data_IF_382548158621
#
_entry.id   IF_382548158621
#
_cell.length_a   1.000
_cell.length_b   1.000
_cell.length_c   1.000
_cell.angle_alpha   90.00
_cell.angle_beta   90.00
_cell.angle_gamma   90.00
#
_symmetry.space_group_name_H-M   'P 1'
#
loop_
_entity.id
_entity.type
_entity.pdbx_description
1 polymer ?
#
# COMPACT_ATOMS: atom_id res chain seq x y z
N UNK A 1 -6.13 -2.78 -25.65
CA UNK A 1 -5.53 -1.32 -26.54
C UNK A 1 -4.04 -1.82 -27.01
N UNK A 2 -4.03 -0.51 -28.12
CA UNK A 2 -2.35 -0.81 -29.17
C UNK A 2 -1.65 -0.62 -28.29
N UNK A 3 -0.80 -1.14 -28.76
CA UNK A 3 0.98 -0.81 -28.13
C UNK A 3 1.46 0.76 -27.95
N UNK A 4 0.70 1.91 -28.92
CA UNK A 4 1.04 2.92 -28.76
C UNK A 4 0.41 3.90 -28.19
N UNK A 5 -1.09 3.17 -27.99
CA UNK A 5 -1.39 4.09 -26.75
C UNK A 5 -1.07 3.47 -25.10
N UNK A 6 -0.62 2.00 -25.33
CA UNK A 6 -0.17 1.84 -24.00
C UNK A 6 1.64 2.86 -23.73
N UNK A 7 2.16 3.33 -24.86
CA UNK A 7 3.51 3.31 -24.60
C UNK A 7 2.88 5.20 -23.88
N UNK A 8 2.28 5.88 -24.64
CA UNK A 8 1.59 7.06 -24.29
C UNK A 8 1.43 7.21 -22.47
N UNK A 9 0.35 5.84 -22.23
CA UNK A 9 0.35 6.02 -20.92
C UNK A 9 1.49 5.98 -19.69
N UNK A 10 2.54 5.08 -20.35
CA UNK A 10 3.32 4.97 -19.48
C UNK A 10 4.68 6.23 -19.49
N UNK A 11 4.30 6.72 -20.57
CA UNK A 11 5.19 7.97 -21.21
C UNK A 11 4.58 9.24 -19.98
N UNK A 12 3.35 9.15 -20.08
CA UNK A 12 2.43 10.01 -18.98
C UNK A 12 2.61 10.01 -17.42
N UNK A 13 2.79 8.95 -17.33
CA UNK A 13 2.58 8.31 -15.73
C UNK A 13 4.25 8.13 -15.13
N UNK A 14 4.82 8.44 -16.12
CA UNK A 14 6.68 8.43 -15.36
C UNK A 14 6.85 9.94 -15.45
N UNK A 15 6.05 10.91 -16.34
CA UNK A 15 5.85 12.56 -16.05
C UNK A 15 5.45 13.25 -14.33
N UNK A 16 4.49 12.04 -14.24
CA UNK A 16 3.97 12.39 -12.91
C UNK A 16 4.26 12.04 -11.48
N UNK A 17 5.27 10.73 -11.72
CA UNK A 17 5.77 10.30 -10.58
C UNK A 17 6.81 11.68 -9.91
N UNK A 18 6.47 11.96 -8.35
CA UNK A 18 7.26 12.33 -7.56
C UNK A 18 8.24 12.64 -7.10
N UNK A 19 9.08 12.99 -6.61
CA UNK A 19 10.37 12.87 -5.97
C UNK A 19 10.64 11.95 -4.77
N UNK A 20 9.54 12.06 -4.39
CA UNK A 20 9.31 10.75 -3.07
C UNK A 20 8.64 9.54 -3.63
N UNK A 21 9.06 8.99 -5.14
CA UNK A 21 8.71 7.87 -5.77
C UNK A 21 7.30 7.16 -5.43
N UNK A 22 6.15 8.11 -4.87
CA UNK A 22 4.97 7.80 -4.45
C UNK A 22 4.87 6.97 -3.24
N UNK A 23 5.81 6.70 -2.16
CA UNK A 23 5.95 6.53 -0.76
C UNK A 23 5.23 7.31 -0.14
N UNK A 24 4.90 6.58 1.33
CA UNK A 24 5.02 7.72 2.67
C UNK A 24 5.60 6.60 3.32
N UNK A 25 6.15 7.44 4.24
CA UNK A 25 7.12 6.70 5.50
C UNK A 25 6.36 6.13 6.55
N UNK A 26 6.85 5.14 7.39
CA UNK A 26 5.86 4.85 8.62
C UNK A 26 5.50 5.80 9.30
N UNK A 27 6.37 6.77 10.09
CA UNK A 27 6.31 7.33 10.50
C UNK A 27 5.22 8.80 9.80
N UNK A 28 5.48 9.12 9.20
CA UNK A 28 4.55 10.10 7.98
C UNK A 28 2.86 9.33 8.05
N UNK A 29 2.95 7.97 7.81
CA UNK A 29 1.63 7.68 8.11
C UNK A 29 0.96 7.25 9.34
N UNK A 30 1.81 7.04 9.99
CA UNK A 30 1.54 7.01 11.83
C UNK A 30 0.71 8.44 12.24
N UNK A 31 1.20 9.36 11.79
CA UNK A 31 1.27 11.16 11.91
C UNK A 31 -0.49 10.82 11.27
N UNK A 32 -0.27 10.79 10.27
CA UNK A 32 -1.77 11.10 9.44
C UNK A 32 -2.65 10.35 9.85
N UNK A 33 -2.73 9.23 10.65
CA UNK A 33 -3.38 8.27 10.95
C UNK A 33 -3.76 8.63 12.37
N UNK A 34 -3.16 9.55 13.30
CA UNK A 34 -3.30 10.06 14.37
C UNK A 34 -4.63 11.13 14.09
N UNK A 35 -3.93 12.26 13.71
CA UNK A 35 -4.64 13.30 12.61
C UNK A 35 -5.83 13.35 12.03
N UNK A 36 -6.09 12.27 11.12
CA UNK A 36 -7.08 12.27 10.10
C UNK A 36 -7.33 11.23 9.41
N UNK A 37 -7.35 9.95 10.73
CA UNK A 37 -7.90 8.56 9.92
C UNK A 37 -8.77 8.03 9.05
N UNK A 38 -10.02 9.20 9.06
CA UNK A 38 -10.77 9.19 8.25
C UNK A 38 -10.51 9.55 6.49
N UNK A 39 -9.64 10.48 6.13
CA UNK A 39 -8.69 10.61 4.95
C UNK A 39 -7.63 8.99 4.30
N UNK A 40 -7.62 8.24 4.89
CA UNK A 40 -6.61 7.33 4.76
C UNK A 40 -7.68 6.29 4.57
N UNK A 41 -6.77 5.06 3.70
CA UNK A 41 -7.66 4.03 3.37
C UNK A 41 -6.39 3.19 3.24
N UNK A 42 -5.94 2.08 3.96
CA UNK A 42 -4.75 1.05 4.29
C UNK A 42 -5.30 -0.26 3.39
N UNK A 43 -4.53 -0.20 2.41
CA UNK A 43 -4.51 -1.37 1.65
C UNK A 43 -3.79 -2.32 2.00
N UNK A 44 -3.97 -3.29 2.85
CA UNK A 44 -2.65 -4.92 2.84
C UNK A 44 -3.27 -5.92 1.94
N UNK A 45 -2.06 -5.81 0.94
CA UNK A 45 -2.28 -7.04 0.06
C UNK A 45 -1.34 -8.11 0.34
N UNK A 46 -0.97 -8.34 1.90
CA UNK A 46 -0.06 -9.45 2.13
C UNK A 46 -1.51 -10.13 1.80
N UNK A 47 -1.14 -12.01 2.43
CA UNK A 47 -2.14 -13.38 2.44
C UNK A 47 -2.61 -13.16 4.08
N UNK A 48 -3.70 -14.10 3.60
CA UNK A 48 -4.83 -13.38 4.80
C UNK A 48 -4.11 -14.09 6.31
N UNK A 49 -3.23 -14.78 6.42
CA UNK A 49 -2.40 -15.55 7.35
C UNK A 49 -1.51 -14.26 8.05
N UNK A 50 -0.49 -13.62 7.27
CA UNK A 50 0.08 -12.01 7.91
C UNK A 50 -0.70 -11.04 8.27
N UNK A 51 -1.71 -11.05 7.76
CA UNK A 51 -2.58 -10.33 8.03
C UNK A 51 -3.37 -10.31 9.31
N UNK A 52 -4.06 -11.71 9.62
CA UNK A 52 -4.39 -11.96 11.27
C UNK A 52 -3.37 -12.31 12.12
N UNK A 53 -2.09 -12.48 11.70
CA UNK A 53 -0.93 -12.52 12.47
C UNK A 53 -0.59 -10.70 13.32
N UNK A 54 -0.30 -10.12 12.30
CA UNK A 54 -0.50 -8.70 12.91
C UNK A 54 -0.52 -7.54 11.94
N UNK A 55 -1.09 -6.50 12.00
CA UNK A 55 -1.70 -5.92 10.63
C UNK A 55 -1.91 -4.36 10.85
N UNK A 56 -2.21 -2.81 10.56
CA UNK A 56 -2.42 -1.54 11.11
C UNK A 56 -3.91 -1.40 11.36
N UNK A 57 -3.87 -0.76 12.60
CA UNK A 57 -5.41 -1.08 12.90
C UNK A 57 -6.35 -0.13 11.48
N UNK A 58 -7.72 -0.30 11.54
CA UNK A 58 -8.30 -0.03 10.53
C UNK A 58 -7.75 -0.34 8.79
N UNK A 59 -7.11 -1.26 8.86
CA UNK A 59 -6.58 -1.77 7.40
C UNK A 59 -7.65 -3.02 6.75
N UNK A 60 -7.88 -2.88 5.52
CA UNK A 60 -8.30 -4.08 4.48
C UNK A 60 -7.59 -4.71 4.43
N UNK A 61 -7.78 -6.02 4.40
CA UNK A 61 -6.93 -7.19 3.52
C UNK A 61 -7.50 -7.37 2.10
N UNK A 62 -6.56 -7.11 0.58
CA UNK A 62 -7.42 -7.80 0.06
C UNK A 62 -6.07 -8.42 -0.34
N UNK A 63 -5.61 -9.59 -0.39
CA UNK A 63 -4.23 -10.12 -1.09
C UNK A 63 -4.38 -9.97 -2.86
N UNK A 64 -2.61 -9.43 -3.02
CA UNK A 64 -2.70 -9.32 -4.04
C UNK A 64 -3.31 -9.87 -5.33
N UNK A 65 -3.28 -10.94 -5.36
CA UNK A 65 -4.58 -11.59 -6.53
C UNK A 65 -5.78 -11.35 -6.91
N UNK A 66 -5.72 -10.59 -5.64
CA UNK A 66 -7.18 -10.16 -5.80
C UNK A 66 -8.06 -8.55 -5.75
N UNK A 67 -6.60 -8.06 -5.75
CA UNK A 67 -7.12 -6.49 -5.90
C UNK A 67 -7.56 -6.10 -6.95
N UNK A 68 -7.72 -6.52 -8.10
CA UNK A 68 -8.24 -5.99 -9.41
C UNK A 68 -9.59 -6.73 -9.59
N UNK A 69 -10.07 -8.10 -8.60
CA UNK A 69 -11.38 -8.37 -8.84
C UNK A 69 -12.37 -7.38 -8.87
N UNK A 70 -13.22 -7.35 -9.77
CA UNK A 70 -14.94 -6.29 -9.84
C UNK A 70 -15.40 -5.91 -8.62
N UNK A 71 -15.69 -6.84 -7.41
CA UNK A 71 -16.20 -7.14 -6.52
C UNK A 71 -15.28 -6.68 -5.15
N UNK A 72 -13.45 -6.84 -5.67
CA UNK A 72 -12.77 -6.07 -4.47
C UNK A 72 -12.23 -4.66 -4.82
N UNK A 73 -11.99 -4.47 -6.01
CA UNK A 73 -11.67 -3.24 -6.86
C UNK A 73 -13.15 -1.79 -6.15
N UNK A 74 -13.96 -2.12 -6.20
CA UNK A 74 -14.90 -1.07 -5.54
C UNK A 74 -14.76 -1.30 -4.18
N UNK A 75 -14.70 -2.05 -3.52
CA UNK A 75 -14.28 -1.62 -2.00
C UNK A 75 -13.20 -0.40 -1.44
N UNK A 76 -12.31 -0.09 -2.66
CA UNK A 76 -11.25 0.95 -2.82
C UNK A 76 -11.70 1.59 -2.64
N UNK A 77 -12.08 3.05 -1.57
CA UNK A 77 -12.47 4.63 -1.72
C UNK A 77 -11.47 5.67 -2.96
N UNK A 78 -12.19 5.91 -3.39
CA UNK A 78 -11.26 6.72 -4.75
C UNK A 78 -11.18 8.13 -4.19
N UNK A 79 -11.60 8.19 -2.83
CA UNK A 79 -12.12 9.61 -2.51
C UNK A 79 -11.07 10.31 -1.10
N UNK A 80 -10.48 8.98 -1.09
CA UNK A 80 -9.07 8.84 0.21
C UNK A 80 -8.05 8.49 -0.28
N UNK A 81 -6.77 8.80 0.49
CA UNK A 81 -5.66 8.65 -0.13
C UNK A 81 -5.61 6.94 0.47
N UNK A 82 -5.33 6.15 -0.93
CA UNK A 82 -4.95 4.57 -0.52
C UNK A 82 -3.28 4.51 -0.29
N UNK A 83 -2.84 3.70 0.96
CA UNK A 83 -1.71 3.26 1.52
C UNK A 83 -1.92 1.93 1.45
N UNK A 84 -1.02 1.34 0.15
CA UNK A 84 -0.72 0.05 0.10
C UNK A 84 0.73 -0.28 0.80
N UNK A 85 0.05 -1.28 1.91
CA UNK A 85 1.30 -2.38 2.76
C UNK A 85 1.27 -3.62 1.90
N UNK A 86 2.92 -4.12 2.45
CA UNK A 86 2.64 -5.26 1.75
C UNK A 86 4.01 -5.95 2.76
N UNK A 87 4.90 -6.76 2.98
CA UNK A 87 5.65 -7.25 3.90
C UNK A 87 7.22 -6.49 3.77
N UNK A 88 7.71 -6.18 2.78
CA UNK A 88 8.65 -5.06 2.82
C UNK A 88 8.93 -3.91 1.49
N UNK A 89 7.11 -3.70 1.09
CA UNK A 89 7.20 -2.43 -0.02
C UNK A 89 7.45 -2.79 -1.26
N UNK A 90 7.69 -3.91 -1.59
CA UNK A 90 8.23 -4.21 -3.26
C UNK A 90 6.78 -4.46 -3.99
N UNK A 91 5.94 -5.43 -3.13
CA UNK A 91 4.56 -5.58 -4.13
C UNK A 91 3.54 -4.50 -3.86
N UNK A 92 3.91 -3.42 -2.94
CA UNK A 92 3.36 -2.52 -2.34
C UNK A 92 3.47 -1.43 -3.72
N UNK A 93 4.39 -1.07 -4.28
CA UNK A 93 5.06 -0.74 -5.40
C UNK A 93 4.19 -0.65 -6.98
N UNK A 94 4.07 -2.17 -6.64
CA UNK A 94 3.69 -2.67 -8.30
C UNK A 94 1.89 -2.31 -8.23
N UNK A 95 1.21 -2.40 -7.22
CA UNK A 95 -0.08 -2.16 -7.03
C UNK A 95 -0.50 -1.07 -7.03
N UNK A 96 0.68 0.16 -6.42
CA UNK A 96 0.06 1.77 -6.16
C UNK A 96 0.01 2.05 -7.33
N UNK A 97 1.33 1.51 -8.19
CA UNK A 97 1.15 1.62 -9.57
C UNK A 97 0.18 1.73 -10.54
N UNK A 98 -0.54 0.01 -10.48
CA UNK A 98 -1.73 -0.03 -10.94
C UNK A 98 -2.88 0.51 -10.81
N UNK A 99 -2.93 0.61 -9.20
CA UNK A 99 -4.53 2.30 -8.96
C UNK A 99 -3.98 3.06 -8.99
N UNK A 100 -3.19 3.94 -9.64
CA UNK A 100 -2.71 5.32 -10.00
C UNK A 100 -2.81 4.97 -11.40
N UNK A 101 -2.79 4.70 -12.31
CA UNK A 101 -3.19 3.89 -13.52
C UNK A 101 -4.44 4.10 -13.49
N UNK A 102 -5.42 3.56 -12.60
CA UNK A 102 -7.01 3.58 -12.30
C UNK A 102 -7.40 4.95 -11.62
N UNK A 103 -6.75 5.87 -11.72
CA UNK A 103 -7.20 7.24 -11.07
C UNK A 103 -7.28 7.24 -9.52
N UNK A 104 -6.58 6.45 -9.02
CA UNK A 104 -6.54 6.29 -7.19
C UNK A 104 -5.53 7.44 -6.86
N UNK A 105 -5.49 8.20 -5.56
CA UNK A 105 -4.74 8.64 -5.19
C UNK A 105 -3.76 7.75 -4.28
N UNK A 106 -3.03 6.64 -4.54
CA UNK A 106 -2.52 5.61 -4.43
C UNK A 106 -0.76 6.12 -3.78
N UNK A 107 -0.24 5.60 -2.25
CA UNK A 107 0.98 5.43 -2.06
C UNK A 107 1.20 4.43 -1.49
N UNK A 108 2.66 4.02 -1.71
CA UNK A 108 2.74 2.55 -0.99
C UNK A 108 3.79 2.74 0.14
N UNK A 109 3.17 2.03 1.66
CA UNK A 109 4.11 2.19 2.81
C UNK A 109 5.28 1.80 1.96
N UNK A 110 6.28 2.60 2.88
CA UNK A 110 7.89 2.31 2.33
C UNK A 110 8.63 1.46 3.31
N UNK A 111 9.04 0.34 3.27
CA UNK A 111 9.25 -0.18 3.41
C UNK A 111 8.68 -1.58 4.44
N UNK A 112 7.24 -1.42 4.12
CA UNK A 112 6.44 -2.58 4.19
C UNK A 112 6.02 -2.39 6.25
N UNK A 113 5.10 -3.84 5.86
CA UNK A 113 5.40 -3.74 7.65
C UNK A 113 6.52 -4.69 8.62
N UNK A 114 7.15 -5.21 7.63
CA UNK A 114 8.67 -6.11 8.43
C UNK A 114 10.00 -5.24 8.04
N UNK A 115 10.82 -6.13 8.00
CA UNK A 115 12.26 -5.61 7.35
C UNK A 115 12.72 -5.64 6.03
N UNK A 116 13.04 -4.70 5.47
CA UNK A 116 13.88 -4.30 4.41
C UNK A 116 15.20 -4.05 4.37
N UNK A 117 16.03 -4.96 3.68
CA UNK A 117 16.77 -4.44 3.32
C UNK A 117 17.69 -4.04 1.76
N UNK A 118 18.53 -2.73 2.31
CA UNK A 118 18.63 -1.33 1.13
C UNK A 118 20.05 -1.77 1.26
N UNK A 119 20.85 -2.08 -0.15
CA UNK A 119 22.25 -1.50 0.05
C UNK A 119 23.47 -2.55 0.79
N UNK A 120 22.41 -3.15 1.77
CA UNK A 120 22.95 -4.05 3.35
C UNK A 120 23.17 -3.88 4.47
N UNK A 121 22.07 -2.55 4.08
CA UNK A 121 21.69 -1.48 5.51
C UNK A 121 19.81 -2.00 5.81
N UNK A 122 19.71 -2.40 6.63
CA UNK A 122 18.57 -2.70 7.28
C UNK A 122 17.44 -1.35 7.69
N UNK A 123 16.62 -1.75 6.84
CA UNK A 123 15.44 -0.66 7.08
C UNK A 123 14.57 -1.07 7.55
N UNK A 124 13.32 -0.38 8.77
CA UNK A 124 12.17 -0.91 9.17
C UNK A 124 11.19 -0.29 8.88
N UNK A 125 10.46 -1.07 8.79
CA UNK A 125 9.11 -0.77 8.64
C UNK A 125 7.89 -0.70 9.81
N UNK A 126 6.58 -1.00 9.41
CA UNK A 126 5.76 -0.45 10.60
C UNK A 126 6.25 -1.57 12.23
N UNK A 127 6.06 -2.57 12.01
CA UNK A 127 6.27 -3.87 13.10
C UNK A 127 7.48 -3.32 14.00
N UNK A 128 8.68 -2.93 12.87
CA UNK A 128 10.11 -3.07 13.55
C UNK A 128 10.55 -1.70 13.96
N UNK A 129 9.73 -0.72 13.77
CA UNK A 129 9.65 0.70 14.78
C UNK A 129 8.73 0.51 15.81
N UNK A 130 8.00 -0.52 16.28
CA UNK A 130 7.30 -0.91 17.43
C UNK A 130 6.32 -0.09 17.17
N UNK A 131 5.29 0.08 16.15
CA UNK A 131 4.19 1.03 15.98
C UNK A 131 3.24 -0.37 15.99
N UNK A 132 1.87 0.64 16.51
CA UNK A 132 0.72 -0.51 17.54
C UNK A 132 0.46 -1.25 16.00
N UNK A 133 0.03 -2.70 16.08
CA UNK A 133 -0.82 -3.64 15.54
C UNK A 133 -2.14 -4.35 16.09
N UNK A 134 -2.97 -4.67 15.11
CA UNK A 134 -3.58 -5.37 15.92
C UNK A 134 -3.54 -6.83 15.38
N UNK A 135 -4.33 -8.19 15.43
CA UNK A 135 -4.78 -8.86 15.57
C UNK A 135 -5.65 -9.47 15.49
N UNK A 136 -6.09 -10.01 14.30
CA UNK A 136 -7.30 -10.62 14.31
C UNK A 136 -7.28 -12.18 14.28
N UNK A 137 -7.49 -12.38 15.40
CA UNK A 137 -7.57 -14.61 15.58
C UNK A 137 -7.73 -15.22 14.08
N UNK A 138 -7.71 -16.13 14.00
CA UNK A 138 -8.50 -17.16 12.79
C UNK A 138 -9.71 -17.14 13.34
N UNK A 139 -10.36 -16.36 11.88
CA UNK A 139 -12.03 -16.24 11.84
C UNK A 139 -12.53 -17.57 12.33
N UNK A 140 -13.47 -17.40 13.27
CA UNK A 140 -14.25 -18.57 13.88
C UNK A 140 -15.51 -18.92 12.93
#
# INVERSE_FOLDING_TARGET
MKRMEILKVCADFVKKIPDNLNYITPPELRKKLEESPQSIFVLDVRNMESYNESHIEGAVNISIDNVFHENNISKIPIDKQVVVCCGIGHVASQILTLLQLLGYDAVGLKYGMGVSTVAGEVQKGWVELGYPVMSSGPEE
#
